data_IF_299056255846
#
_entry.id   IF_299056255846
#
_cell.length_a   1.000
_cell.length_b   1.000
_cell.length_c   1.000
_cell.angle_alpha   90.00
_cell.angle_beta   90.00
_cell.angle_gamma   90.00
#
_symmetry.space_group_name_H-M   'P 1'
#
loop_
_entity.id
_entity.type
_entity.pdbx_description
1 polymer ?
#
# COMPACT_ATOMS: atom_id res chain seq x y z
N UNK A 1 -14.63 -23.68 14.98
CA UNK A 1 -14.63 -23.00 16.81
C UNK A 1 -14.18 -21.94 16.82
N UNK A 2 -14.95 -20.91 17.22
CA UNK A 2 -14.90 -19.39 17.53
C UNK A 2 -13.97 -19.64 18.48
N UNK A 3 -13.23 -18.78 18.73
CA UNK A 3 -12.17 -18.95 19.96
C UNK A 3 -12.34 -16.99 19.83
N UNK A 4 -13.58 -17.00 21.14
CA UNK A 4 -13.72 -15.26 21.54
C UNK A 4 -12.33 -14.62 22.11
N UNK A 5 -12.24 -13.50 21.23
CA UNK A 5 -10.88 -12.83 21.57
C UNK A 5 -11.78 -12.57 23.19
N UNK A 6 -11.14 -12.55 24.20
CA UNK A 6 -11.52 -11.95 25.40
C UNK A 6 -11.13 -10.75 25.10
N UNK A 7 -11.38 -9.93 24.99
CA UNK A 7 -11.00 -8.09 25.20
C UNK A 7 -10.42 -8.10 26.25
N UNK A 8 -9.25 -7.06 27.00
CA UNK A 8 -9.22 -6.92 27.74
C UNK A 8 -9.93 -6.13 28.45
N UNK A 9 -10.74 -6.17 29.84
CA UNK A 9 -11.45 -5.34 30.15
C UNK A 9 -11.11 -4.01 30.03
N UNK A 10 -12.37 -2.55 30.01
CA UNK A 10 -12.02 -1.67 29.89
C UNK A 10 -11.87 -0.89 31.09
N UNK A 11 -11.93 -1.74 31.97
CA UNK A 11 -11.64 -1.00 33.70
C UNK A 11 -10.50 -1.25 34.33
N UNK A 12 -9.82 -2.42 33.48
CA UNK A 12 -8.65 -2.53 33.63
C UNK A 12 -7.78 -1.52 33.22
N UNK A 13 -7.63 -0.94 32.04
CA UNK A 13 -6.94 -0.12 31.16
C UNK A 13 -7.28 1.32 31.91
N UNK A 14 -8.45 1.41 32.54
CA UNK A 14 -8.92 2.71 33.26
C UNK A 14 -8.04 2.82 34.07
N UNK A 15 -8.08 2.02 35.22
CA UNK A 15 -7.44 1.64 36.06
C UNK A 15 -5.56 1.71 36.63
N UNK A 16 -5.62 0.97 35.35
CA UNK A 16 -3.79 1.46 35.28
C UNK A 16 -3.42 3.09 34.58
N UNK A 17 -4.13 3.26 34.16
CA UNK A 17 -4.55 4.98 33.45
C UNK A 17 -4.18 5.98 34.38
N UNK A 18 -5.11 5.50 35.47
CA UNK A 18 -5.37 6.56 36.57
C UNK A 18 -4.22 6.33 37.83
N UNK A 19 -3.95 5.28 37.72
CA UNK A 19 -2.52 5.29 38.61
C UNK A 19 -1.46 5.77 38.45
N UNK A 20 -1.06 5.56 36.86
CA UNK A 20 -0.07 6.24 35.88
C UNK A 20 -0.97 7.82 36.23
N UNK A 21 -1.45 8.56 35.93
CA UNK A 21 -1.32 10.06 36.21
C UNK A 21 -1.39 10.41 37.52
N UNK A 22 -1.74 9.50 38.69
CA UNK A 22 -1.39 9.47 39.98
C UNK A 22 0.06 9.83 40.06
N UNK A 23 1.57 8.90 39.70
CA UNK A 23 2.66 8.65 39.49
C UNK A 23 3.37 9.85 39.00
N UNK A 24 2.67 10.30 37.65
CA UNK A 24 3.14 11.52 37.09
C UNK A 24 2.81 12.79 38.10
N UNK A 25 1.45 13.17 38.95
CA UNK A 25 1.30 14.10 39.60
C UNK A 25 2.47 13.96 40.34
N UNK A 26 2.64 12.64 41.49
CA UNK A 26 4.14 12.85 42.13
C UNK A 26 5.56 13.10 41.63
N UNK A 27 5.48 12.77 40.35
CA UNK A 27 6.82 13.06 39.43
C UNK A 27 7.11 14.73 39.26
N UNK A 28 5.97 15.31 38.74
CA UNK A 28 6.11 16.56 38.19
C UNK A 28 6.31 17.42 39.44
N UNK A 29 5.65 17.01 40.66
CA UNK A 29 5.52 17.70 41.73
C UNK A 29 7.33 18.07 42.80
N UNK A 30 7.59 17.02 42.47
CA UNK A 30 9.55 16.77 42.59
C UNK A 30 10.62 17.63 41.65
N UNK A 31 9.80 18.07 40.53
CA UNK A 31 10.56 19.36 39.63
C UNK A 31 11.47 18.39 38.66
N UNK A 32 11.34 16.77 38.41
CA UNK A 32 12.19 15.97 37.79
C UNK A 32 12.49 16.42 36.44
N UNK A 33 10.79 16.39 35.71
CA UNK A 33 10.74 16.09 34.27
C UNK A 33 9.51 17.27 33.92
N UNK A 34 9.95 16.89 32.03
CA UNK A 34 8.66 17.96 31.55
C UNK A 34 7.45 17.61 31.46
N UNK A 35 6.27 17.92 32.00
CA UNK A 35 4.76 17.39 31.61
C UNK A 35 4.81 16.26 30.89
N UNK A 36 4.91 17.37 29.01
CA UNK A 36 4.90 16.89 28.24
C UNK A 36 5.56 15.44 28.00
N UNK A 37 6.72 16.23 27.91
CA UNK A 37 7.55 14.42 27.70
C UNK A 37 7.49 13.48 28.55
N UNK A 38 6.64 13.54 29.83
CA UNK A 38 6.96 12.42 30.48
C UNK A 38 5.38 12.01 30.53
N UNK A 39 4.32 12.80 29.83
CA UNK A 39 3.08 12.24 29.42
C UNK A 39 3.42 11.22 28.39
N UNK A 40 4.10 11.83 27.08
CA UNK A 40 5.05 10.96 25.90
C UNK A 40 5.25 9.43 26.38
N UNK A 41 6.26 9.70 27.16
CA UNK A 41 7.24 8.65 27.87
C UNK A 41 5.83 7.63 28.34
N UNK A 42 4.99 8.29 29.22
CA UNK A 42 3.99 7.28 30.42
C UNK A 42 3.00 6.48 29.15
N UNK A 43 2.72 7.29 27.81
CA UNK A 43 1.62 6.73 27.25
C UNK A 43 2.32 5.37 26.46
N UNK A 44 3.57 6.03 25.67
CA UNK A 44 4.33 4.91 24.67
C UNK A 44 4.57 3.77 26.28
N UNK A 45 5.11 3.59 27.32
CA UNK A 45 5.27 2.91 28.40
C UNK A 45 4.18 2.34 28.32
N UNK A 46 2.74 2.56 28.56
CA UNK A 46 1.27 1.68 28.44
C UNK A 46 1.31 0.96 27.24
N UNK A 47 1.17 1.67 26.24
CA UNK A 47 0.99 1.54 25.29
C UNK A 47 2.07 -0.04 24.56
N UNK A 48 3.14 0.18 25.10
CA UNK A 48 3.74 -1.10 24.91
C UNK A 48 4.20 -2.23 26.09
N UNK A 49 3.34 -1.88 27.15
CA UNK A 49 3.12 -3.31 27.76
C UNK A 49 1.92 -3.72 27.65
N UNK A 50 0.84 -3.00 27.31
CA UNK A 50 0.06 -3.56 26.05
C UNK A 50 0.17 -4.54 25.25
N UNK A 51 1.32 -4.06 24.24
CA UNK A 51 1.58 -4.77 23.49
C UNK A 51 2.35 -6.09 24.12
N UNK A 52 3.34 -5.89 25.18
CA UNK A 52 4.17 -7.37 25.67
C UNK A 52 2.55 -8.01 26.08
N UNK A 53 0.93 -7.80 26.62
CA UNK A 53 0.19 -9.02 26.58
C UNK A 53 -0.30 -9.43 25.77
N UNK A 54 -0.39 -8.71 24.93
CA UNK A 54 -1.08 -9.43 23.43
C UNK A 54 -0.06 -10.00 22.83
N UNK A 55 1.40 -10.22 23.24
CA UNK A 55 2.37 -10.70 22.33
C UNK A 55 2.50 -12.25 23.59
N UNK A 56 2.32 -12.08 24.67
CA UNK A 56 2.40 -13.09 25.59
C UNK A 56 1.17 -14.36 25.48
N UNK A 57 0.32 -13.69 24.49
CA UNK A 57 -0.99 -14.94 23.66
C UNK A 57 -0.12 -15.17 22.14
N UNK A 58 1.46 -15.79 22.56
CA UNK A 58 1.89 -16.37 21.19
C UNK A 58 1.05 -17.41 20.87
N UNK A 59 1.22 -17.87 19.60
CA UNK A 59 1.05 -18.67 18.35
C UNK A 59 0.75 -20.57 19.01
N UNK A 60 -0.34 -21.22 19.23
CA UNK A 60 -0.37 -22.66 19.76
C UNK A 60 0.83 -23.42 19.33
N UNK A 61 1.14 -24.32 20.35
CA UNK A 61 2.52 -24.91 20.57
C UNK A 61 2.50 -26.07 19.20
N UNK A 62 3.76 -25.50 18.16
CA UNK A 62 4.71 -26.41 17.52
C UNK A 62 5.22 -26.48 17.72
N UNK A 63 6.37 -27.04 16.16
CA UNK A 63 7.91 -26.88 16.56
C UNK A 63 8.13 -25.87 16.46
N UNK A 64 8.94 -25.31 17.53
CA UNK A 64 10.06 -24.11 18.25
C UNK A 64 10.55 -23.55 16.38
N UNK A 65 9.75 -22.48 16.00
CA UNK A 65 10.24 -21.51 15.15
C UNK A 65 11.57 -20.54 15.50
N UNK A 66 12.84 -21.15 15.25
CA UNK A 66 13.98 -20.23 15.61
C UNK A 66 13.39 -18.53 16.08
N UNK A 67 13.34 -18.24 17.19
CA UNK A 67 13.15 -16.39 17.69
C UNK A 67 14.45 -16.05 17.14
N UNK A 68 14.66 -14.46 16.67
CA UNK A 68 15.39 -13.36 16.05
C UNK A 68 15.42 -13.05 17.76
N UNK A 69 16.91 -13.10 18.05
CA UNK A 69 17.35 -12.59 19.56
C UNK A 69 17.19 -10.82 19.08
N UNK A 70 16.29 -9.84 20.04
CA UNK A 70 16.22 -8.45 19.64
C UNK A 70 16.98 -8.08 21.31
N UNK A 71 17.44 -6.86 20.82
CA UNK A 71 18.01 -6.09 22.13
C UNK A 71 17.34 -5.33 22.89
N UNK A 72 15.80 -4.80 22.21
CA UNK A 72 15.01 -3.64 22.97
C UNK A 72 13.58 -4.19 21.42
N UNK A 73 13.07 -5.26 21.94
CA UNK A 73 12.00 -5.01 20.91
C UNK A 73 11.94 -4.61 19.32
N UNK A 74 13.03 -4.76 19.04
CA UNK A 74 13.30 -4.69 17.32
C UNK A 74 13.72 -3.63 16.48
N UNK A 75 13.64 -2.60 17.94
CA UNK A 75 13.85 -1.37 17.46
C UNK A 75 15.71 -1.13 16.79
N UNK A 76 15.79 -1.88 17.78
CA UNK A 76 17.36 -2.31 16.98
C UNK A 76 17.68 -2.67 15.53
N UNK A 77 16.76 -3.65 15.26
CA UNK A 77 16.80 -4.55 13.95
C UNK A 77 15.92 -3.09 12.73
N UNK A 78 15.17 -2.17 13.47
CA UNK A 78 14.15 -1.46 13.19
C UNK A 78 15.07 -0.27 12.64
N UNK A 79 16.09 0.14 13.34
CA UNK A 79 17.12 1.15 12.87
C UNK A 79 18.04 0.10 11.95
N UNK A 80 18.45 -0.83 12.36
CA UNK A 80 19.45 -1.16 10.77
C UNK A 80 18.28 -1.06 9.80
N UNK A 81 17.13 -1.50 9.72
CA UNK A 81 16.51 -1.63 8.79
C UNK A 81 16.45 -0.29 7.99
N UNK A 82 16.23 0.71 8.53
CA UNK A 82 15.94 2.16 8.25
C UNK A 82 17.82 2.72 7.89
N UNK A 83 18.40 2.58 8.64
CA UNK A 83 19.56 2.39 8.47
C UNK A 83 20.31 1.57 6.57
N UNK A 84 19.45 0.74 6.25
CA UNK A 84 19.70 0.15 5.57
C UNK A 84 19.57 0.64 4.56
N UNK A 85 18.31 0.83 4.49
CA UNK A 85 17.77 1.65 3.49
C UNK A 85 17.96 2.86 2.98
N UNK A 86 18.26 3.64 3.73
CA UNK A 86 19.11 5.21 3.98
C UNK A 86 20.35 5.21 2.94
N UNK A 87 20.92 3.52 3.38
CA UNK A 87 23.00 3.35 2.98
C UNK A 87 22.02 2.85 1.14
N UNK A 88 20.96 2.53 1.16
CA UNK A 88 20.82 1.44 -0.09
C UNK A 88 20.91 0.03 0.02
N UNK A 89 21.37 -0.72 1.09
CA UNK A 89 21.95 -1.78 1.01
C UNK A 89 20.61 -2.95 1.87
N UNK A 90 19.14 -2.28 1.85
CA UNK A 90 18.41 -3.15 2.09
C UNK A 90 18.10 -4.49 1.43
N UNK A 91 18.62 -4.94 0.36
CA UNK A 91 19.10 -6.14 0.18
C UNK A 91 19.52 -7.23 0.66
N UNK A 92 21.19 -6.65 1.03
CA UNK A 92 21.94 -6.99 1.63
C UNK A 92 21.67 -7.35 3.51
N UNK A 93 20.83 -6.32 3.68
CA UNK A 93 20.34 -6.61 5.20
C UNK A 93 19.27 -7.83 5.04
N UNK A 94 18.28 -8.24 4.26
CA UNK A 94 17.40 -9.07 4.10
C UNK A 94 17.98 -10.51 3.91
N UNK A 95 19.16 -10.38 2.91
CA UNK A 95 19.87 -11.07 2.63
C UNK A 95 20.70 -11.97 4.23
N UNK A 96 20.82 -10.97 5.37
CA UNK A 96 21.40 -11.03 6.32
C UNK A 96 20.44 -11.44 7.31
N UNK A 97 19.07 -11.58 7.32
CA UNK A 97 18.17 -11.96 8.15
C UNK A 97 18.12 -13.22 7.55
N UNK A 98 17.76 -13.89 6.15
CA UNK A 98 17.73 -14.98 6.09
C UNK A 98 19.34 -16.17 5.83
N UNK A 99 19.97 -15.74 6.31
CA UNK A 99 20.90 -16.48 6.49
C UNK A 99 20.87 -16.79 8.44
N UNK A 100 20.04 -16.06 9.43
CA UNK A 100 20.19 -16.73 10.44
C UNK A 100 18.88 -17.70 10.42
N UNK A 101 17.59 -17.95 9.72
CA UNK A 101 17.30 -19.23 9.48
C UNK A 101 16.12 -18.73 8.07
N UNK A 102 15.46 -20.05 7.80
CA UNK A 102 14.74 -19.38 6.72
C UNK A 102 13.09 -19.50 7.48
N UNK A 103 12.80 -19.73 8.43
CA UNK A 103 11.46 -19.35 9.22
C UNK A 103 11.93 -18.87 10.45
N UNK A 104 11.68 -17.68 10.67
CA UNK A 104 11.96 -17.10 11.94
C UNK A 104 10.88 -16.14 12.53
N UNK A 105 10.76 -16.19 13.84
CA UNK A 105 10.07 -15.87 14.53
C UNK A 105 10.80 -14.04 15.28
N UNK A 106 9.84 -13.07 15.32
CA UNK A 106 10.68 -11.76 15.78
C UNK A 106 9.53 -10.45 16.68
N UNK A 107 9.48 -9.98 17.35
CA UNK A 107 8.60 -9.17 17.84
C UNK A 107 8.66 -7.86 17.65
N UNK A 108 7.55 -6.82 17.06
CA UNK A 108 8.39 -5.70 16.45
C UNK A 108 6.81 -4.72 16.78
N UNK A 109 7.36 -3.88 17.87
CA UNK A 109 5.97 -3.28 18.76
C UNK A 109 4.77 -3.86 19.14
N UNK A 110 5.33 -4.77 19.74
CA UNK A 110 4.30 -5.64 20.15
C UNK A 110 3.33 -6.63 19.76
N UNK A 111 4.00 -6.86 18.35
CA UNK A 111 2.99 -7.71 17.65
C UNK A 111 4.11 -8.89 16.73
N UNK A 112 3.49 -9.80 17.28
CA UNK A 112 4.24 -11.36 17.16
C UNK A 112 4.65 -11.08 15.46
N UNK A 113 5.68 -11.27 14.17
CA UNK A 113 6.42 -11.35 13.25
C UNK A 113 6.67 -12.60 12.92
N UNK A 114 5.98 -13.57 11.84
CA UNK A 114 6.67 -14.71 11.21
C UNK A 114 7.43 -13.84 9.95
N UNK A 115 8.40 -14.16 9.78
CA UNK A 115 9.16 -14.13 8.69
C UNK A 115 9.30 -15.62 7.78
N UNK A 116 8.66 -15.51 6.87
CA UNK A 116 9.22 -16.98 5.71
C UNK A 116 10.15 -16.86 4.78
N UNK A 117 11.32 -17.26 4.78
CA UNK A 117 12.00 -17.34 3.92
C UNK A 117 12.07 -18.39 3.06
N UNK A 118 11.41 -19.90 3.67
CA UNK A 118 11.31 -20.90 3.31
C UNK A 118 10.45 -20.93 2.16
N UNK A 119 10.53 -21.83 0.77
CA UNK A 119 9.94 -21.98 0.10
C UNK A 119 8.60 -22.84 0.10
N UNK A 120 8.37 -23.72 0.81
CA UNK A 120 7.39 -24.61 1.54
C UNK A 120 6.55 -23.56 2.41
N UNK A 121 6.83 -22.46 3.31
CA UNK A 121 6.20 -21.68 4.44
C UNK A 121 5.81 -20.33 3.44
N UNK A 122 6.85 -19.95 2.32
CA UNK A 122 5.70 -19.35 1.27
C UNK A 122 5.06 -19.47 0.45
N UNK A 123 4.48 -20.93 -0.31
CA UNK A 123 3.94 -21.56 -0.68
C UNK A 123 2.67 -21.60 0.19
N UNK A 124 2.55 -22.45 1.46
CA UNK A 124 1.43 -22.40 2.18
C UNK A 124 0.90 -20.87 2.44
N UNK A 125 1.53 -19.93 2.68
CA UNK A 125 0.84 -18.52 2.62
C UNK A 125 0.43 -18.09 1.68
N UNK A 126 0.99 -18.23 0.42
CA UNK A 126 -0.03 -17.28 -0.90
C UNK A 126 -0.50 -18.39 -1.93
N UNK A 127 -0.51 -19.60 -1.30
CA UNK A 127 -1.24 -20.70 -2.26
C UNK A 127 -2.09 -21.84 -1.98
N UNK A 128 -1.59 -22.22 -0.65
CA UNK A 128 -2.15 -23.69 -0.24
C UNK A 128 -3.14 -22.70 0.95
N UNK A 129 -2.91 -22.22 1.57
CA UNK A 129 -3.69 -21.67 2.47
C UNK A 129 -4.07 -20.12 2.58
N UNK A 130 -4.15 -19.24 1.24
CA UNK A 130 -4.55 -18.00 1.10
C UNK A 130 -5.23 -16.74 1.54
N UNK A 131 -6.49 -17.89 1.94
CA UNK A 131 -7.60 -17.52 2.73
C UNK A 131 -7.63 -16.97 3.87
N UNK A 132 -6.40 -17.32 4.74
CA UNK A 132 -6.26 -17.82 6.21
C UNK A 132 -5.27 -15.94 6.38
N UNK A 133 -4.24 -15.48 5.35
CA UNK A 133 -3.65 -14.72 5.33
C UNK A 133 -4.17 -13.08 4.58
N UNK A 134 -4.89 -12.50 5.13
CA UNK A 134 -5.66 -11.38 4.66
C UNK A 134 -4.25 -10.27 5.53
N UNK A 135 -4.33 -9.04 4.36
CA UNK A 135 -3.55 -8.12 4.58
C UNK A 135 -4.10 -7.30 5.55
N UNK A 136 -5.38 -7.57 6.00
CA UNK A 136 -5.27 -7.26 7.66
C UNK A 136 -5.89 -5.58 7.68
N UNK A 137 -6.11 -5.36 8.92
CA UNK A 137 -7.12 -3.44 8.80
C UNK A 137 -5.90 -3.23 9.14
N UNK A 138 -4.71 -2.96 9.40
CA UNK A 138 -3.57 -2.17 9.58
C UNK A 138 -3.39 -1.85 8.31
N UNK A 139 -3.25 -2.52 6.92
CA UNK A 139 -2.93 -2.88 5.84
C UNK A 139 -4.43 -1.79 4.85
N UNK A 140 -4.96 -1.91 5.12
CA UNK A 140 -6.37 -1.61 4.91
C UNK A 140 -6.54 -0.06 5.12
N UNK A 141 -6.53 0.69 6.50
CA UNK A 141 -5.88 1.76 7.38
C UNK A 141 -5.12 2.58 6.30
N UNK A 142 -3.36 2.32 6.22
CA UNK A 142 -2.65 3.01 5.98
C UNK A 142 -3.00 3.18 4.26
N UNK A 143 -4.13 2.07 3.16
CA UNK A 143 -4.05 2.58 1.63
C UNK A 143 -4.89 2.89 1.32
N UNK A 144 -6.13 2.77 2.33
CA UNK A 144 -7.81 3.12 1.98
C UNK A 144 -7.86 4.18 1.23
N UNK A 145 -6.92 5.72 2.11
CA UNK A 145 -7.44 7.00 1.16
C UNK A 145 -7.13 7.10 0.27
N UNK A 146 -6.18 6.66 -0.42
CA UNK A 146 -5.90 6.94 -2.17
C UNK A 146 -6.62 5.41 -3.09
N UNK A 147 -6.21 3.98 -2.64
CA UNK A 147 -6.78 3.15 -3.17
C UNK A 147 -7.89 2.62 -2.78
N UNK A 148 -8.94 3.19 -1.91
CA UNK A 148 -10.30 2.92 -1.22
C UNK A 148 -10.21 1.55 -0.65
N UNK A 149 -11.60 0.50 -1.51
CA UNK A 149 -11.58 -0.43 -1.64
C UNK A 149 -11.17 -1.43 -2.77
N UNK A 150 -9.82 -1.29 -3.67
CA UNK A 150 -9.68 -1.79 -4.74
C UNK A 150 -8.82 -2.53 -4.95
N UNK A 151 -8.61 -3.45 -5.72
CA UNK A 151 -7.95 -5.10 -5.68
C UNK A 151 -6.93 -5.25 -4.54
N UNK A 152 -6.20 -4.03 -4.59
CA UNK A 152 -4.73 -4.23 -4.16
C UNK A 152 -4.96 -3.97 -2.13
N UNK A 153 -6.17 -3.34 -2.68
CA UNK A 153 -6.36 -3.06 -0.71
C UNK A 153 -8.05 -3.66 -0.49
N UNK A 154 -8.27 -5.01 -0.97
CA UNK A 154 -8.98 -6.18 -0.63
C UNK A 154 -8.59 -7.34 -0.19
N UNK A 155 -9.64 -7.91 0.81
CA UNK A 155 -9.53 -9.17 1.31
C UNK A 155 -10.85 -9.73 0.82
N UNK A 156 -10.31 -11.46 1.03
CA UNK A 156 -11.66 -12.36 0.92
C UNK A 156 -12.17 -12.58 -0.53
N UNK A 157 -13.80 -12.48 -0.29
CA UNK A 157 -14.48 -12.26 -1.46
C UNK A 157 -14.54 -10.78 -2.55
N UNK A 158 -14.47 -10.01 -2.02
CA UNK A 158 -14.56 -8.70 -2.75
C UNK A 158 -13.17 -8.81 -3.64
N UNK A 159 -11.53 -9.47 -3.04
CA UNK A 159 -10.50 -9.16 -3.81
C UNK A 159 -10.90 -10.69 -4.95
N UNK A 160 -11.56 -11.54 -4.43
CA UNK A 160 -12.15 -12.88 -5.75
C UNK A 160 -12.83 -12.05 -7.09
N UNK A 161 -13.38 -11.69 -6.70
CA UNK A 161 -14.45 -10.81 -7.78
C UNK A 161 -14.25 -9.61 -8.54
N UNK A 162 -13.18 -8.66 -7.89
CA UNK A 162 -12.42 -7.84 -8.29
C UNK A 162 -11.58 -7.99 -9.58
N UNK A 163 -10.47 -9.19 -8.93
CA UNK A 163 -9.90 -10.30 -9.78
C UNK A 163 -10.30 -11.07 -10.80
N UNK A 164 -11.66 -11.27 -10.29
CA UNK A 164 -11.63 -12.26 -11.65
C UNK A 164 -12.23 -11.26 -12.89
N UNK A 165 -12.60 -10.35 -12.47
CA UNK A 165 -13.38 -9.31 -13.21
C UNK A 165 -11.62 -8.61 -14.37
N UNK A 166 -10.94 -8.17 -13.42
CA UNK A 166 -9.48 -7.59 -14.12
C UNK A 166 -9.06 -8.97 -15.32
N UNK A 167 -8.97 -9.59 -14.45
CA UNK A 167 -8.17 -11.05 -15.03
C UNK A 167 -8.52 -11.31 -16.91
N UNK A 168 -9.13 -11.20 -17.47
CA UNK A 168 -9.31 -10.86 -18.79
C UNK A 168 -8.03 -10.03 -19.77
N UNK A 169 -8.43 -8.74 -19.08
CA UNK A 169 -7.44 -7.99 -19.88
C UNK A 169 -6.21 -7.85 -19.36
N UNK A 170 -5.69 -8.91 -18.30
CA UNK A 170 -3.99 -9.23 -18.05
C UNK A 170 -3.90 -10.44 -19.20
N UNK A 171 -4.74 -11.30 -20.12
CA UNK A 171 -4.28 -12.19 -20.92
C UNK A 171 -3.70 -11.81 -22.31
N UNK A 172 -2.95 -12.92 -22.32
CA UNK A 172 -1.75 -12.54 -23.21
C UNK A 172 -1.95 -12.30 -24.57
N UNK A 173 -3.17 -12.61 -25.25
CA UNK A 173 -4.39 -12.28 -26.47
C UNK A 173 -4.30 -10.96 -26.73
N UNK A 174 -4.51 -9.78 -25.84
CA UNK A 174 -4.94 -8.52 -25.96
C UNK A 174 -3.81 -7.63 -25.72
N UNK A 175 -2.61 -7.75 -26.68
CA UNK A 175 -1.75 -6.65 -26.80
C UNK A 175 -2.02 -5.42 -27.52
N UNK A 176 -3.49 -5.08 -27.43
CA UNK A 176 -3.76 -4.11 -27.96
C UNK A 176 -3.15 -2.38 -27.46
N UNK A 177 -1.78 -2.53 -26.36
CA UNK A 177 -1.35 -1.32 -26.12
C UNK A 177 0.31 -1.81 -26.84
N UNK A 178 0.60 -2.64 -27.43
CA UNK A 178 1.67 -2.39 -28.47
C UNK A 178 2.60 -0.71 -29.03
N UNK A 179 1.44 -0.06 -29.76
CA UNK A 179 1.21 1.13 -30.13
C UNK A 179 1.62 2.28 -29.46
N UNK A 180 0.74 1.93 -27.82
CA UNK A 180 1.34 2.84 -26.75
C UNK A 180 2.79 3.05 -26.33
N UNK A 181 3.19 1.56 -25.58
CA UNK A 181 4.72 0.88 -25.37
C UNK A 181 5.47 1.72 -26.24
N UNK A 182 4.93 1.29 -27.95
CA UNK A 182 6.14 2.10 -28.46
C UNK A 182 6.56 2.97 -29.00
N UNK A 183 4.98 4.11 -28.71
CA UNK A 183 5.12 5.65 -28.30
C UNK A 183 5.87 6.44 -27.47
N UNK A 184 5.73 5.42 -26.03
CA UNK A 184 6.32 5.94 -25.15
C UNK A 184 7.85 5.91 -24.88
N UNK A 185 8.47 4.65 -25.35
CA UNK A 185 9.41 3.84 -25.26
C UNK A 185 10.85 5.02 -26.16
N UNK A 186 9.33 5.42 -27.31
CA UNK A 186 10.23 6.60 -28.49
C UNK A 186 10.53 7.67 -27.84
N UNK A 187 9.68 8.12 -27.03
CA UNK A 187 9.67 9.88 -26.29
C UNK A 187 11.16 9.56 -25.29
N UNK A 188 11.37 8.46 -24.55
CA UNK A 188 12.73 7.88 -23.65
C UNK A 188 13.55 8.15 -24.87
N UNK A 189 13.87 7.33 -26.00
CA UNK A 189 14.70 7.63 -26.75
C UNK A 189 15.04 9.35 -27.35
N UNK A 190 14.43 9.96 -27.35
CA UNK A 190 14.13 11.19 -27.81
C UNK A 190 14.96 12.52 -26.26
N UNK A 191 14.35 11.45 -25.08
CA UNK A 191 14.69 12.09 -24.03
C UNK A 191 16.72 11.73 -24.03
N UNK A 192 17.06 10.45 -23.97
CA UNK A 192 18.23 10.07 -23.85
C UNK A 192 19.06 10.75 -24.54
N UNK A 193 18.57 11.01 -26.16
CA UNK A 193 19.68 11.42 -27.39
C UNK A 193 20.13 13.36 -26.99
N UNK A 194 18.90 13.34 -26.73
CA UNK A 194 19.13 14.66 -25.63
C UNK A 194 20.08 15.28 -24.58
N UNK A 195 19.89 14.13 -24.12
CA UNK A 195 20.83 14.23 -22.59
C UNK A 195 22.38 13.76 -22.99
N UNK A 196 22.52 13.21 -23.71
CA UNK A 196 23.55 12.45 -24.40
C UNK A 196 24.44 13.65 -25.32
N UNK A 197 23.59 14.48 -26.27
CA UNK A 197 23.74 15.73 -26.71
C UNK A 197 24.28 16.68 -26.09
N UNK A 198 23.78 16.74 -24.28
CA UNK A 198 24.03 17.96 -23.43
C UNK A 198 25.41 17.64 -22.85
N UNK A 199 25.64 16.20 -22.92
CA UNK A 199 26.08 15.25 -21.75
C UNK A 199 25.70 15.74 -20.66
N UNK A 200 24.49 15.28 -20.32
CA UNK A 200 23.80 15.87 -19.14
C UNK A 200 23.78 14.08 -18.29
N UNK A 201 23.86 14.16 -17.01
CA UNK A 201 23.77 12.96 -16.27
C UNK A 201 22.10 12.21 -16.23
N UNK A 202 21.26 11.70 -16.12
CA UNK A 202 20.15 11.56 -15.96
C UNK A 202 19.69 10.50 -14.97
N UNK A 203 19.06 10.57 -13.74
CA UNK A 203 18.47 9.18 -13.10
C UNK A 203 17.75 8.13 -14.01
N UNK A 204 18.25 7.06 -14.05
CA UNK A 204 17.90 5.99 -14.34
C UNK A 204 16.12 5.41 -13.57
N UNK A 205 16.33 5.64 -12.28
CA UNK A 205 15.17 5.26 -12.05
C UNK A 205 14.15 6.23 -12.01
N UNK A 206 14.36 7.20 -12.17
CA UNK A 206 13.21 8.42 -12.42
C UNK A 206 12.84 8.53 -13.88
N UNK A 207 13.72 8.33 -14.47
CA UNK A 207 13.31 8.12 -16.09
C UNK A 207 12.37 6.84 -16.31
N UNK A 208 12.71 5.58 -15.60
CA UNK A 208 12.06 3.94 -15.77
C UNK A 208 10.77 4.49 -15.27
N UNK A 209 10.89 5.10 -13.86
CA UNK A 209 9.24 5.53 -13.23
C UNK A 209 8.29 6.22 -14.10
N UNK A 210 8.71 7.18 -14.84
CA UNK A 210 8.29 8.13 -15.74
C UNK A 210 7.26 7.23 -17.01
N UNK A 211 8.46 6.08 -17.74
CA UNK A 211 7.86 5.61 -18.63
C UNK A 211 6.72 4.54 -18.36
N UNK A 212 7.07 4.17 -16.93
CA UNK A 212 5.96 2.68 -16.50
C UNK A 212 4.46 3.60 -16.22
N UNK A 213 4.61 4.47 -15.35
CA UNK A 213 3.79 5.58 -15.17
C UNK A 213 2.39 5.69 -16.76
N UNK A 214 3.08 6.27 -17.44
CA UNK A 214 2.55 6.80 -18.85
C UNK A 214 2.36 5.14 -19.56
N UNK A 215 2.76 4.42 -19.69
CA UNK A 215 2.50 2.94 -20.10
C UNK A 215 1.64 2.71 -19.71
N UNK A 216 1.73 2.55 -18.34
CA UNK A 216 0.17 2.22 -17.53
C UNK A 216 -0.93 2.69 -17.68
N UNK A 217 -0.84 4.34 -17.64
CA UNK A 217 -2.01 5.37 -17.31
C UNK A 217 -2.70 4.84 -19.12
N UNK A 218 -1.95 4.98 -20.06
CA UNK A 218 -2.64 4.81 -21.06
C UNK A 218 -3.05 3.13 -21.85
N UNK A 219 -2.54 2.69 -20.90
CA UNK A 219 -2.86 1.24 -21.11
C UNK A 219 -4.68 0.65 -20.43
N UNK A 220 -4.77 1.27 -19.38
CA UNK A 220 -5.62 1.98 -17.95
C UNK A 220 -6.83 2.71 -18.40
N UNK A 221 -6.42 3.83 -19.06
CA UNK A 221 -7.06 4.80 -19.62
C UNK A 221 -7.70 5.06 -20.74
N UNK A 222 -6.76 4.77 -21.82
CA UNK A 222 -6.38 5.03 -23.27
C UNK A 222 -5.64 6.31 -23.51
N UNK A 223 -5.24 6.64 -22.46
CA UNK A 223 -4.64 8.04 -22.19
C UNK A 223 -3.25 8.32 -21.71
N UNK A 224 -2.14 8.86 -21.50
CA UNK A 224 -1.19 9.38 -20.48
C UNK A 224 -1.11 10.36 -20.33
N UNK A 225 -0.79 10.36 -18.65
CA UNK A 225 -0.47 11.75 -18.32
C UNK A 225 0.93 12.41 -18.47
N UNK A 226 1.18 12.33 -19.45
CA UNK A 226 3.02 12.80 -19.50
C UNK A 226 3.54 12.94 -18.54
N UNK A 227 3.83 12.22 -17.97
CA UNK A 227 4.76 12.24 -16.73
C UNK A 227 6.33 12.11 -17.26
N UNK A 228 6.35 11.69 -18.55
CA UNK A 228 7.79 12.12 -19.19
C UNK A 228 8.38 13.17 -19.54
N UNK A 229 7.47 13.79 -19.83
CA UNK A 229 7.61 15.57 -20.29
C UNK A 229 7.29 16.08 -19.25
N UNK A 230 7.31 16.22 -18.17
CA UNK A 230 6.57 16.96 -16.79
C UNK A 230 6.91 16.27 -15.87
N UNK A 231 8.38 15.95 -15.55
CA UNK A 231 8.92 14.72 -14.62
C UNK A 231 8.75 15.18 -12.88
N UNK A 232 8.12 16.80 -12.79
CA UNK A 232 7.32 16.91 -11.50
C UNK A 232 5.81 17.60 -11.42
N UNK A 233 5.64 16.62 -12.64
CA UNK A 233 4.46 16.45 -12.36
C UNK A 233 3.24 16.67 -11.34
N UNK A 234 2.15 17.04 -11.02
CA UNK A 234 1.14 17.09 -9.32
C UNK A 234 1.02 15.55 -9.18
N UNK A 235 0.85 15.00 -9.90
CA UNK A 235 0.45 13.90 -10.08
C UNK A 235 1.45 12.97 -9.60
N UNK A 236 2.79 12.36 -10.18
CA UNK A 236 3.95 11.90 -9.64
C UNK A 236 4.44 12.05 -8.02
N UNK A 237 4.49 13.83 -8.46
CA UNK A 237 5.16 13.92 -6.78
C UNK A 237 4.25 13.80 -5.59
N UNK A 238 2.61 13.93 -5.78
CA UNK A 238 1.65 12.75 -5.19
C UNK A 238 1.82 11.70 -4.77
N UNK A 239 2.05 10.69 -5.88
CA UNK A 239 1.95 9.71 -6.03
C UNK A 239 3.32 8.93 -5.45
N UNK A 240 4.35 9.45 -5.38
CA UNK A 240 5.49 8.94 -5.02
C UNK A 240 5.51 9.35 -3.35
N UNK A 241 5.37 10.87 -2.81
CA UNK A 241 5.00 10.71 -1.55
C UNK A 241 4.11 9.90 -0.75
N UNK A 242 2.85 9.50 -1.73
CA UNK A 242 1.43 9.36 -1.06
C UNK A 242 2.11 7.28 -0.53
N UNK A 243 2.50 6.82 -1.58
CA UNK A 243 3.42 5.42 -1.84
C UNK A 243 4.09 5.53 -0.49
N UNK A 244 5.39 6.75 -0.47
CA UNK A 244 6.84 6.54 0.56
C UNK A 244 6.19 6.56 2.16
N UNK A 245 4.44 7.52 2.70
CA UNK A 245 4.03 7.60 3.56
C UNK A 245 3.28 6.30 4.05
N UNK A 246 2.25 5.29 3.10
CA UNK A 246 1.64 4.34 3.28
C UNK A 246 2.85 3.33 4.01
N UNK A 247 3.83 3.26 3.22
CA UNK A 247 4.50 2.36 3.52
C UNK A 247 5.44 2.22 4.34
N UNK A 248 5.70 3.65 4.99
CA UNK A 248 5.58 3.69 6.59
C UNK A 248 4.94 3.30 7.70
N UNK A 249 3.77 3.91 7.45
CA UNK A 249 2.01 3.26 7.75
C UNK A 249 1.92 2.12 7.94
N UNK A 250 2.13 0.98 6.86
CA UNK A 250 2.31 -0.35 7.03
C UNK A 250 3.34 -0.80 7.84
N UNK A 251 4.26 -0.81 8.04
CA UNK A 251 5.21 -0.67 9.17
C UNK A 251 5.17 -0.62 10.80
N UNK A 252 4.73 0.52 10.82
CA UNK A 252 3.76 0.48 12.51
C UNK A 252 2.67 -0.12 12.60
N UNK A 253 2.03 -0.64 11.89
CA UNK A 253 1.00 -1.35 11.78
C UNK A 253 -0.19 -0.43 12.66
N UNK A 254 -0.22 -0.49 14.13
CA UNK A 254 -1.36 -0.18 14.93
C UNK A 254 -0.70 1.63 15.53
N UNK A 255 0.23 1.69 15.06
CA UNK A 255 1.02 2.83 15.47
C UNK A 255 1.27 3.78 14.38
N UNK A 256 0.63 3.66 13.03
CA UNK A 256 0.15 4.42 11.82
C UNK A 256 0.13 6.53 12.60
N UNK A 257 -0.38 6.48 13.26
CA UNK A 257 -0.42 7.92 13.45
C UNK A 257 0.22 8.18 13.91
N UNK A 258 1.38 8.06 14.70
CA UNK A 258 3.34 8.39 14.33
C UNK A 258 3.96 8.80 13.16
N UNK A 259 3.51 8.47 12.10
CA UNK A 259 4.27 9.07 10.80
C UNK A 259 3.82 10.20 10.70
N UNK A 260 4.44 11.01 10.43
CA UNK A 260 4.34 12.36 10.41
C UNK A 260 4.25 12.96 8.68
N UNK A 261 2.42 13.25 8.25
CA UNK A 261 2.39 13.17 7.02
C UNK A 261 1.23 13.92 7.33
N UNK A 262 1.31 15.45 7.06
CA UNK A 262 1.08 16.62 7.06
C UNK A 262 0.32 16.41 5.78
N UNK A 263 1.18 16.32 4.88
CA UNK A 263 1.00 16.70 3.57
C UNK A 263 -0.13 15.80 2.69
N UNK A 264 -0.15 14.70 3.38
CA UNK A 264 -1.05 13.48 2.72
C UNK A 264 -2.42 13.38 2.58
N UNK A 265 -3.39 14.03 3.03
CA UNK A 265 -4.46 14.74 2.86
C UNK A 265 -4.69 15.54 1.56
N UNK A 266 -4.00 16.24 1.54
CA UNK A 266 -3.14 17.08 0.24
C UNK A 266 -3.21 16.36 -1.11
N UNK A 267 -1.85 15.60 -0.47
CA UNK A 267 -1.33 14.33 -1.80
C UNK A 267 -2.42 13.64 -2.46
N UNK A 268 -3.72 13.35 -2.05
CA UNK A 268 -4.58 12.43 -2.01
C UNK A 268 -4.97 12.99 -3.05
N UNK A 269 -5.97 14.16 -2.75
CA UNK A 269 -6.54 15.40 -3.83
C UNK A 269 -5.81 15.26 -5.05
N UNK A 270 -4.28 15.99 -4.50
CA UNK A 270 -3.46 16.51 -5.70
C UNK A 270 -3.60 14.77 -6.80
N UNK A 271 -3.25 13.90 -6.68
CA UNK A 271 -4.19 12.91 -7.80
C UNK A 271 -5.19 12.94 -7.73
N UNK A 272 -6.65 12.86 -6.86
CA UNK A 272 -8.13 12.97 -7.13
C UNK A 272 -8.08 14.07 -8.17
N UNK A 273 -7.23 15.52 -8.25
CA UNK A 273 -7.70 16.34 -9.35
C UNK A 273 -7.09 16.15 -10.79
N UNK A 274 -6.46 14.66 -11.04
CA UNK A 274 -5.79 14.31 -12.25
C UNK A 274 -6.48 13.04 -12.69
N UNK A 275 -6.86 12.29 -11.45
CA UNK A 275 -7.50 11.24 -12.29
C UNK A 275 -8.80 11.69 -12.60
N UNK A 276 -9.59 11.98 -11.60
CA UNK A 276 -11.23 12.35 -11.65
C UNK A 276 -11.79 12.95 -12.97
N UNK A 277 -10.94 13.68 -13.45
CA UNK A 277 -11.63 14.13 -14.92
C UNK A 277 -11.10 13.29 -16.07
N UNK A 278 -10.08 12.16 -15.83
CA UNK A 278 -10.19 10.83 -16.69
C UNK A 278 -10.96 9.94 -16.93
N UNK A 279 -11.88 9.80 -15.73
CA UNK A 279 -12.65 9.11 -15.12
C UNK A 279 -14.09 9.76 -15.76
N UNK A 280 -14.37 11.08 -15.90
CA UNK A 280 -15.43 11.92 -15.72
C UNK A 280 -15.43 11.97 -17.99
N UNK A 281 -14.74 11.99 -18.50
CA UNK A 281 -14.05 11.71 -19.68
C UNK A 281 -14.56 10.65 -20.06
N UNK A 282 -13.86 9.43 -19.87
CA UNK A 282 -14.16 7.73 -19.67
C UNK A 282 -15.73 7.67 -19.98
N UNK A 283 -16.43 7.96 -18.53
CA UNK A 283 -18.19 7.68 -18.16
C UNK A 283 -18.46 8.38 -19.59
N UNK A 284 -18.36 10.44 -19.81
CA UNK A 284 -18.78 10.61 -20.93
C UNK A 284 -18.94 9.88 -22.08
N UNK A 285 -18.04 9.65 -22.88
CA UNK A 285 -17.57 8.76 -23.62
C UNK A 285 -18.36 7.55 -23.89
N UNK A 286 -18.50 6.65 -22.95
CA UNK A 286 -19.56 5.62 -22.92
C UNK A 286 -20.88 5.97 -23.04
N UNK A 287 -21.33 6.78 -22.22
CA UNK A 287 -23.13 7.47 -22.26
C UNK A 287 -23.09 7.43 -23.59
N UNK A 288 -22.79 8.47 -24.63
CA UNK A 288 -22.52 9.13 -25.59
C UNK A 288 -22.49 7.79 -26.84
N UNK A 289 -21.56 6.67 -26.32
CA UNK A 289 -21.58 5.89 -27.49
C UNK A 289 -22.64 5.07 -26.93
N UNK A 290 -23.08 4.25 -25.96
CA UNK A 290 -24.62 3.82 -25.63
C UNK A 290 -25.58 4.97 -25.94
N UNK A 291 -26.01 5.92 -26.20
CA UNK A 291 -26.81 6.49 -27.19
C UNK A 291 -26.83 6.12 -28.65
N UNK A 292 -25.82 6.28 -29.53
CA UNK A 292 -25.02 5.80 -30.48
C UNK A 292 -25.40 5.00 -30.89
N UNK A 293 -25.21 3.86 -30.46
CA UNK A 293 -25.32 2.41 -30.39
C UNK A 293 -26.60 1.17 -30.62
N UNK A 294 -27.69 2.50 -29.80
CA UNK A 294 -29.53 2.79 -29.71
C UNK A 294 -29.94 2.78 -30.89
N UNK A 295 -28.50 3.52 -31.79
CA UNK A 295 -29.73 4.63 -33.07
C UNK A 295 -28.78 3.72 -34.82
N UNK A 296 -27.77 2.43 -34.09
CA UNK A 296 -27.93 1.75 -35.22
C UNK A 296 -26.47 1.66 -36.04
N UNK A 297 -25.40 1.42 -35.30
CA UNK A 297 -23.83 0.38 -35.65
C UNK A 297 -23.04 0.07 -34.41
N UNK A 298 -23.40 -0.97 -34.88
CA UNK A 298 -22.38 -2.08 -34.47
C UNK A 298 -20.93 -1.75 -34.85
N UNK A 299 -19.98 -1.56 -34.44
CA UNK A 299 -18.41 -1.32 -34.89
C UNK A 299 -17.74 -2.59 -33.90
N UNK A 300 -17.39 -3.40 -34.99
CA UNK A 300 -16.85 -4.41 -34.75
C UNK A 300 -15.37 -4.36 -33.93
N UNK A 301 -14.83 -3.48 -33.41
CA UNK A 301 -13.40 -2.97 -33.13
C UNK A 301 -13.22 -2.58 -31.52
N UNK A 302 -14.44 -3.68 -30.76
CA UNK A 302 -13.77 -3.22 -29.37
C UNK A 302 -12.64 -2.85 -28.89
N UNK A 303 -11.62 -1.41 -28.58
CA UNK A 303 -10.66 -1.90 -28.24
C UNK A 303 -10.93 -1.20 -26.87
N UNK A 304 -11.19 -2.24 -25.72
CA UNK A 304 -12.25 -1.51 -24.47
C UNK A 304 -10.78 -1.63 -23.79
N UNK A 305 -10.19 -0.34 -22.73
CA UNK A 305 -9.36 -0.54 -22.43
C UNK A 305 -10.25 -0.88 -20.94
N UNK A 306 -9.28 -1.09 -20.08
CA UNK A 306 -9.50 -1.57 -18.30
C UNK A 306 -10.76 -1.20 -17.76
N UNK A 307 -10.55 0.26 -17.97
CA UNK A 307 -11.79 1.54 -17.33
C UNK A 307 -13.06 1.31 -17.93
N UNK A 308 -13.23 1.10 -19.78
CA UNK A 308 -14.17 0.87 -20.05
C UNK A 308 -14.65 -0.64 -20.05
N UNK A 309 -13.93 -1.33 -19.48
CA UNK A 309 -14.45 -2.85 -19.13
C UNK A 309 -15.04 -2.65 -17.65
N UNK A 310 -14.59 -2.08 -16.74
CA UNK A 310 -15.07 -1.48 -15.53
C UNK A 310 -16.66 -0.90 -15.95
N UNK A 311 -16.52 0.20 -16.44
CA UNK A 311 -18.44 0.95 -16.05
C UNK A 311 -19.15 -0.14 -17.15
N UNK A 312 -18.60 -1.05 -17.89
CA UNK A 312 -19.69 -1.66 -18.74
C UNK A 312 -19.94 -3.27 -17.62
N UNK A 313 -19.19 -3.25 -16.12
CA UNK A 313 -19.38 -4.19 -15.32
C UNK A 313 -20.23 -3.91 -14.35
N UNK A 314 -20.75 -4.86 -13.60
CA UNK A 314 -21.71 -4.76 -12.26
C UNK A 314 -20.89 -5.18 -11.37
N UNK A 315 -21.69 -4.49 -9.92
CA UNK A 315 -21.30 -5.14 -8.96
C UNK A 315 -21.78 -5.97 -8.52
N UNK A 316 -21.60 -6.97 -7.08
CA UNK A 316 -22.22 -7.81 -6.91
C UNK A 316 -24.33 -7.57 -6.68
N UNK A 317 -24.70 -6.66 -6.71
CA UNK A 317 -25.83 -6.55 -6.28
C UNK A 317 -26.38 -5.96 -7.80
N UNK A 318 -25.61 -6.12 -9.06
CA UNK A 318 -25.95 -5.79 -10.26
C UNK A 318 -25.97 -4.24 -10.34
N UNK A 319 -25.13 -3.31 -9.95
CA UNK A 319 -25.60 -1.86 -10.10
C UNK A 319 -23.93 -1.30 -10.32
N UNK A 320 -24.05 -0.21 -11.28
CA UNK A 320 -22.63 0.07 -11.91
C UNK A 320 -22.04 0.71 -10.78
N UNK A 321 -20.55 0.98 -10.88
CA UNK A 321 -19.67 1.17 -9.97
C UNK A 321 -19.72 2.31 -10.23
N UNK A 322 -19.42 2.89 -8.76
CA UNK A 322 -19.18 4.63 -8.69
C UNK A 322 -18.15 4.86 -9.12
N UNK A 323 -18.10 6.40 -9.93
CA UNK A 323 -17.50 7.44 -10.04
C UNK A 323 -16.25 7.35 -8.86
N UNK A 324 -16.67 7.14 -7.82
CA UNK A 324 -15.42 7.28 -6.22
C UNK A 324 -14.64 5.47 -6.86
N UNK A 325 -15.18 4.65 -6.69
CA UNK A 325 -14.55 3.12 -7.18
C UNK A 325 -14.08 2.90 -8.30
N UNK A 326 -14.46 3.99 -9.51
CA UNK A 326 -14.03 3.40 -10.59
C UNK A 326 -12.18 4.27 -10.49
N UNK A 327 -12.53 5.40 -9.97
CA UNK A 327 -10.84 6.40 -9.31
C UNK A 327 -10.27 5.55 -8.69
N UNK A 328 -10.76 4.67 -7.44
CA UNK A 328 -9.85 4.22 -6.76
C UNK A 328 -9.22 2.73 -7.69
N UNK A 329 -9.94 2.03 -8.56
CA UNK A 329 -9.64 0.72 -9.59
C UNK A 329 -8.59 1.33 -10.30
N UNK A 330 -8.67 2.52 -10.44
CA UNK A 330 -7.61 2.78 -11.72
C UNK A 330 -6.25 3.54 -10.87
N UNK A 331 -6.23 4.03 -9.78
CA UNK A 331 -5.17 4.09 -8.55
C UNK A 331 -4.41 3.13 -8.24
N UNK A 332 -5.47 1.64 -8.26
CA UNK A 332 -4.62 0.29 -7.69
C UNK A 332 -3.89 -0.43 -8.69
N UNK A 333 -4.03 -0.29 -9.94
CA UNK A 333 -2.98 -1.06 -10.72
C UNK A 333 -2.24 0.26 -11.50
N UNK A 334 -2.08 1.83 -10.91
CA UNK A 334 -0.78 2.36 -11.02
C UNK A 334 0.24 2.09 -10.10
N UNK A 335 0.01 1.39 -9.14
CA UNK A 335 1.07 1.35 -7.99
C UNK A 335 2.00 -0.11 -8.20
#
# INVERSE_FOLDING_TARGET
MSAQVSSVSPSLVTNVVTLLRQRQKALVKRGKANPAMSMLALTAILYFWLGRMRAKKGPPRGKAIPHLKTRLFMLDVGYAYVKARADGDELKWVQGLSKQGLTLTTEFIGHCLILAFEPSSVQHILVKNFENYPKGPAFHKAFFPFMGTGIFNADGAAWKNQRALARPHFQVTEYKGAAHIETQINQVFGILDKAIAAGEVIDAQDLWSRYTIDTATGFLFGDCINALDVPQSKFVSAFNYTQKVCGWKIRLCDYQSLVPAKEFPQKVKDMDEVLMPIVDAAIAKEIRRHAEAVEGEENEHRNDNLLVHFLNSVDENGQPFDRVYLRDMLMNFLL
#
